data_IF_137938781070
#
_entry.id   IF_137938781070
#
_cell.length_a   1.000
_cell.length_b   1.000
_cell.length_c   1.000
_cell.angle_alpha   90.00
_cell.angle_beta   90.00
_cell.angle_gamma   90.00
#
_symmetry.space_group_name_H-M   'P 1'
#
loop_
_entity.id
_entity.type
_entity.pdbx_description
1 polymer ?
#
# COMPACT_ATOMS: atom_id res chain seq x y z
N UNK A 1 33.01 -6.83 3.80
CA UNK A 1 31.47 -7.24 3.36
C UNK A 1 31.46 -7.36 2.23
N UNK A 2 31.43 -8.98 1.74
CA UNK A 2 31.52 -9.13 0.33
C UNK A 2 29.95 -8.75 -0.39
N UNK A 3 30.01 -8.37 -1.59
CA UNK A 3 28.47 -7.78 -2.78
C UNK A 3 27.43 -8.92 -2.52
N UNK A 4 27.79 -10.50 -2.32
CA UNK A 4 26.75 -11.26 -1.96
C UNK A 4 25.97 -11.31 -0.81
N UNK A 5 26.26 -10.54 0.38
CA UNK A 5 25.33 -10.55 1.70
C UNK A 5 24.31 -9.16 1.41
N UNK A 6 25.58 -7.88 1.04
CA UNK A 6 24.46 -7.27 0.37
C UNK A 6 23.09 -6.98 -0.42
N UNK A 7 23.71 -8.16 -1.77
CA UNK A 7 22.54 -8.00 -2.21
C UNK A 7 21.37 -9.14 -1.75
N UNK A 8 21.98 -9.90 -0.46
CA UNK A 8 20.96 -11.26 -0.49
C UNK A 8 20.07 -10.34 0.90
N UNK A 9 20.32 -9.24 1.43
CA UNK A 9 19.73 -8.67 2.72
C UNK A 9 18.88 -7.91 1.81
N UNK A 10 19.15 -7.10 0.72
CA UNK A 10 18.20 -6.34 -0.28
C UNK A 10 17.16 -7.07 -0.61
N UNK A 11 17.58 -8.45 -1.07
CA UNK A 11 16.31 -9.40 -1.66
C UNK A 11 15.73 -9.50 -0.12
N UNK A 12 15.71 -9.92 0.74
CA UNK A 12 15.29 -10.47 2.01
C UNK A 12 14.26 -9.34 1.93
N UNK A 13 14.67 -8.11 2.68
CA UNK A 13 14.01 -6.78 2.41
C UNK A 13 12.80 -6.58 2.00
N UNK A 14 13.04 -6.59 0.31
CA UNK A 14 11.88 -6.92 -0.20
C UNK A 14 10.82 -7.54 -0.36
N UNK A 15 11.17 -9.30 -0.16
CA UNK A 15 10.30 -10.17 0.27
C UNK A 15 9.71 -10.14 1.49
N UNK A 16 10.11 -9.17 2.30
CA UNK A 16 9.52 -9.13 3.53
C UNK A 16 8.25 -7.67 3.72
N UNK A 17 8.89 -6.88 2.99
CA UNK A 17 8.07 -5.92 2.36
C UNK A 17 6.56 -6.51 1.52
N UNK A 18 6.69 -7.17 1.09
CA UNK A 18 5.64 -8.13 -0.66
C UNK A 18 4.93 -8.84 0.46
N UNK A 19 5.55 -9.58 1.45
CA UNK A 19 4.69 -10.32 2.19
C UNK A 19 3.80 -9.31 3.15
N UNK A 20 4.30 -8.39 3.94
CA UNK A 20 3.26 -7.69 4.70
C UNK A 20 2.56 -6.52 3.72
N UNK A 21 2.39 -6.64 2.53
CA UNK A 21 1.26 -6.00 2.12
C UNK A 21 0.30 -7.11 1.15
N UNK A 22 0.96 -8.37 1.19
CA UNK A 22 -0.33 -9.39 0.51
C UNK A 22 -0.73 -9.65 1.64
N UNK A 23 -0.07 -9.98 3.18
CA UNK A 23 -1.08 -9.49 4.53
C UNK A 23 -1.85 -8.39 4.08
N UNK A 24 -1.76 -6.94 3.75
CA UNK A 24 -2.42 -6.24 4.46
C UNK A 24 -4.06 -6.09 2.92
N UNK A 25 -3.74 -6.88 1.70
CA UNK A 25 -4.82 -7.41 1.00
C UNK A 25 -5.39 -8.58 1.21
N UNK A 26 -5.05 -9.11 1.66
CA UNK A 26 -5.54 -10.60 2.32
C UNK A 26 -6.55 -10.03 3.22
N UNK A 27 -6.29 -9.33 4.54
CA UNK A 27 -7.38 -8.62 5.20
C UNK A 27 -8.35 -7.85 5.10
N UNK A 28 -8.01 -7.25 3.76
CA UNK A 28 -8.82 -5.82 3.26
C UNK A 28 -9.82 -6.59 2.47
N UNK A 29 -9.79 -7.22 1.30
CA UNK A 29 -10.58 -8.79 0.70
C UNK A 29 -11.45 -9.23 1.24
N UNK A 30 -11.08 -9.83 3.03
CA UNK A 30 -11.93 -10.99 3.72
C UNK A 30 -12.73 -9.79 4.57
N UNK A 31 -12.19 -8.90 5.10
CA UNK A 31 -13.02 -7.71 5.73
C UNK A 31 -14.24 -7.14 4.80
N UNK A 32 -13.66 -6.95 3.72
CA UNK A 32 -14.40 -5.57 2.94
C UNK A 32 -15.46 -6.83 2.14
N UNK A 33 -14.84 -8.22 1.80
CA UNK A 33 -16.11 -8.90 1.55
C UNK A 33 -16.79 -9.93 2.11
N UNK A 34 -16.77 -9.46 3.85
CA UNK A 34 -17.91 -10.00 4.90
C UNK A 34 -18.54 -8.79 4.93
N UNK A 35 -18.06 -7.59 4.89
CA UNK A 35 -19.08 -6.81 4.92
C UNK A 35 -20.32 -6.58 3.92
N UNK A 36 -19.60 -6.67 2.58
CA UNK A 36 -20.34 -6.67 1.44
C UNK A 36 -21.59 -8.11 1.54
N UNK A 37 -21.04 -9.04 1.95
CA UNK A 37 -21.97 -9.65 1.97
C UNK A 37 -23.46 -9.89 3.65
N UNK A 38 -22.64 -9.16 3.91
CA UNK A 38 -23.61 -8.52 5.36
C UNK A 38 -24.72 -7.31 4.21
N UNK A 39 -24.12 -6.39 3.86
CA UNK A 39 -25.28 -5.58 2.92
C UNK A 39 -25.90 -5.97 2.21
N UNK A 40 -25.63 -7.44 1.13
CA UNK A 40 -26.36 -7.47 0.79
C UNK A 40 -27.35 -8.88 1.39
N UNK A 41 -27.19 -9.13 2.41
CA UNK A 41 -28.10 -9.81 3.43
C UNK A 41 -27.80 -11.33 3.22
N UNK A 42 -26.68 -11.50 2.77
CA UNK A 42 -26.61 -13.14 2.97
C UNK A 42 -26.45 -13.75 4.06
N UNK A 43 -26.23 -13.11 4.78
CA UNK A 43 -26.02 -13.22 6.45
C UNK A 43 -27.38 -13.27 7.30
N UNK A 44 -28.30 -12.62 6.58
CA UNK A 44 -29.61 -12.12 7.50
C UNK A 44 -29.97 -13.70 7.98
N UNK A 45 -30.30 -14.49 7.52
CA UNK A 45 -30.90 -15.89 8.16
C UNK A 45 -29.38 -16.38 9.83
N UNK A 46 -28.55 -16.10 9.70
CA UNK A 46 -27.90 -16.35 10.52
C UNK A 46 -27.50 -15.35 11.81
N UNK A 47 -28.29 -13.89 11.23
CA UNK A 47 -27.55 -12.81 12.58
C UNK A 47 -28.97 -12.82 13.23
N UNK A 48 -29.15 -12.61 14.81
CA UNK A 48 -30.07 -12.24 15.25
C UNK A 48 -30.93 -11.15 15.23
N UNK A 49 -32.46 -11.70 15.52
CA UNK A 49 -33.29 -9.84 14.84
C UNK A 49 -33.33 -8.75 15.72
N UNK A 50 -31.97 -8.67 16.14
CA UNK A 50 -31.40 -7.53 16.56
C UNK A 50 -30.75 -6.53 16.17
N UNK A 51 -30.17 -7.29 14.95
CA UNK A 51 -29.92 -5.93 13.62
C UNK A 51 -29.98 -5.63 12.72
N UNK A 52 -29.89 -4.63 12.51
CA UNK A 52 -30.55 -3.66 11.59
C UNK A 52 -30.38 -4.47 10.06
N UNK A 53 -31.41 -4.88 9.66
CA UNK A 53 -31.61 -5.35 8.27
C UNK A 53 -31.67 -4.29 7.32
N UNK A 54 -31.88 -2.70 7.46
CA UNK A 54 -31.85 -1.77 6.52
C UNK A 54 -31.16 -1.49 6.08
N UNK A 55 -31.37 -1.58 4.51
CA UNK A 55 -29.84 -1.20 3.58
C UNK A 55 -29.18 0.00 4.15
N UNK A 56 -29.73 0.82 4.53
CA UNK A 56 -29.15 2.49 4.77
C UNK A 56 -28.65 2.36 5.75
N UNK A 57 -27.98 1.43 6.78
CA UNK A 57 -27.42 1.24 7.84
C UNK A 57 -25.56 0.62 7.49
N UNK A 58 -25.98 0.05 6.23
CA UNK A 58 -24.88 -0.33 5.41
C UNK A 58 -24.47 0.47 4.48
N UNK A 59 -24.65 1.88 4.21
CA UNK A 59 -24.46 2.65 3.11
C UNK A 59 -22.74 3.44 3.38
N UNK A 60 -22.84 3.25 4.56
CA UNK A 60 -21.44 3.54 5.52
C UNK A 60 -20.29 2.79 4.41
N UNK A 61 -20.70 1.38 4.07
CA UNK A 61 -19.49 0.22 3.77
C UNK A 61 -19.18 0.86 2.03
N UNK A 62 -19.99 1.22 1.74
CA UNK A 62 -19.46 1.99 0.60
C UNK A 62 -18.41 2.58 0.50
N UNK A 63 -18.44 3.73 1.49
CA UNK A 63 -17.13 4.97 1.49
C UNK A 63 -16.39 4.31 1.93
N UNK A 64 -16.47 3.67 3.23
CA UNK A 64 -15.39 2.29 3.44
C UNK A 64 -14.85 1.88 2.75
N UNK A 65 -14.70 0.98 1.92
CA UNK A 65 -14.57 0.04 0.58
C UNK A 65 -13.50 1.25 -0.16
N UNK A 66 -14.69 2.14 -0.27
CA UNK A 66 -13.78 3.84 -1.38
C UNK A 66 -12.19 4.37 -0.93
N UNK A 67 -12.24 4.46 0.33
CA UNK A 67 -11.19 4.86 1.15
C UNK A 67 -10.36 3.64 1.66
N UNK A 68 -10.63 2.57 1.79
CA UNK A 68 -9.40 1.59 1.78
C UNK A 68 -8.94 1.04 0.48
N UNK A 69 -9.75 1.37 -0.48
CA UNK A 69 -9.22 1.25 -1.51
C UNK A 69 -8.32 1.93 -2.07
N UNK A 70 -8.42 3.24 -2.09
CA UNK A 70 -7.47 4.41 -2.33
C UNK A 70 -6.15 4.26 -1.53
N UNK A 71 -6.55 3.85 -0.09
CA UNK A 71 -5.30 3.30 0.95
C UNK A 71 -4.12 2.27 -0.01
N UNK A 72 -5.17 1.35 -0.44
CA UNK A 72 -4.47 -0.25 -0.87
C UNK A 72 -4.01 0.25 -2.41
N UNK A 73 -4.38 1.25 -3.31
CA UNK A 73 -3.62 1.87 -4.37
C UNK A 73 -2.40 2.31 -4.23
N UNK A 74 -2.73 3.62 -3.16
CA UNK A 74 -1.58 4.07 -2.82
C UNK A 74 -0.74 3.26 -2.37
N UNK A 75 -0.18 2.32 -1.02
CA UNK A 75 0.09 1.45 -0.80
C UNK A 75 1.00 0.41 -2.04
N UNK A 76 0.24 0.30 -3.16
CA UNK A 76 0.79 -0.48 -4.13
C UNK A 76 1.50 0.17 -4.67
N UNK A 77 1.46 1.49 -4.87
CA UNK A 77 2.45 2.68 -5.62
C UNK A 77 3.81 2.56 -4.63
N UNK A 78 3.77 2.12 -3.56
CA UNK A 78 4.89 2.31 -3.13
C UNK A 78 5.53 1.58 -3.17
N UNK A 79 5.11 0.41 -2.81
CA UNK A 79 5.96 -1.32 -2.80
C UNK A 79 5.93 -1.15 -4.45
N UNK A 80 5.37 -0.60 -5.43
CA UNK A 80 5.92 -1.64 -7.06
C UNK A 80 6.83 0.20 -7.38
N UNK A 81 7.27 0.65 -6.33
CA UNK A 81 8.13 2.50 -7.26
C UNK A 81 9.53 1.71 -7.55
N UNK A 82 9.70 0.44 -7.74
CA UNK A 82 10.77 -0.13 -8.10
C UNK A 82 10.65 -0.31 -9.65
N UNK A 83 9.55 -1.05 -9.46
CA UNK A 83 9.47 -1.85 -10.65
C UNK A 83 8.39 -0.57 -11.96
N UNK A 84 7.88 0.54 -11.23
CA UNK A 84 7.68 1.90 -12.07
C UNK A 84 9.12 2.30 -12.79
N UNK A 85 9.51 1.78 -13.94
CA UNK A 85 11.06 2.82 -14.45
C UNK A 85 10.63 4.07 -14.17
N UNK A 86 9.84 4.61 -14.31
CA UNK A 86 9.50 6.49 -14.71
C UNK A 86 9.85 7.30 -13.03
N UNK A 87 8.93 6.00 -11.88
CA UNK A 87 9.46 6.34 -10.38
C UNK A 87 10.91 6.89 -10.66
N UNK A 88 11.62 5.36 -10.76
CA UNK A 88 13.17 5.33 -10.75
C UNK A 88 14.09 6.50 -11.23
N UNK A 89 13.59 6.51 -12.75
CA UNK A 89 13.97 7.80 -13.31
C UNK A 89 14.44 9.28 -12.74
N UNK A 90 12.90 9.50 -11.91
CA UNK A 90 12.32 10.74 -11.16
C UNK A 90 13.28 10.45 -10.30
N UNK A 91 13.43 9.45 -9.38
CA UNK A 91 14.35 9.93 -7.72
C UNK A 91 15.61 9.64 -8.53
N UNK A 92 16.67 8.94 -9.35
CA UNK A 92 17.44 9.47 -9.81
C UNK A 92 18.15 10.80 -10.22
N UNK A 93 17.38 11.71 -11.24
CA UNK A 93 17.15 12.77 -11.69
C UNK A 93 17.15 13.64 -10.51
N UNK A 94 16.14 13.52 -8.98
CA UNK A 94 16.24 14.39 -7.95
C UNK A 94 17.74 14.16 -7.49
N UNK A 95 17.85 13.01 -6.86
CA UNK A 95 19.12 12.79 -6.34
C UNK A 95 20.83 13.58 -7.08
N UNK A 96 20.28 13.48 -8.10
CA UNK A 96 21.29 14.04 -8.90
C UNK A 96 21.52 15.56 -8.49
N UNK A 97 20.29 16.29 -8.61
CA UNK A 97 20.07 17.43 -8.30
C UNK A 97 20.56 17.69 -7.01
N UNK A 98 20.57 17.24 -6.29
CA UNK A 98 20.97 17.23 -4.60
C UNK A 98 22.29 17.22 -4.42
N UNK A 99 22.89 16.11 -4.98
CA UNK A 99 24.34 15.84 -4.98
C UNK A 99 25.53 16.94 -6.16
N UNK A 100 24.50 17.82 -6.93
CA UNK A 100 25.17 18.87 -7.92
C UNK A 100 24.88 20.41 -7.11
N UNK A 101 23.90 20.71 -5.99
CA UNK A 101 23.35 21.61 -5.34
C UNK A 101 24.41 21.69 -4.02
N UNK A 102 25.01 20.54 -3.32
CA UNK A 102 25.78 20.38 -2.35
C UNK A 102 27.24 20.28 -3.07
N UNK A 103 27.69 19.77 -4.24
CA UNK A 103 28.86 19.92 -4.78
C UNK A 103 29.03 21.19 -5.77
N UNK A 104 28.09 22.27 -5.42
CA UNK A 104 28.56 23.55 -5.74
C UNK A 104 28.84 24.73 -4.76
N UNK A 105 27.91 24.19 -3.47
CA UNK A 105 28.33 25.06 -2.58
C UNK A 105 29.29 24.64 -1.58
N UNK A 106 30.21 23.46 -1.66
CA UNK A 106 31.46 23.35 -1.53
C UNK A 106 32.62 23.75 -2.05
N UNK A 107 32.31 24.52 -3.47
CA UNK A 107 33.11 24.93 -4.51
C UNK A 107 33.04 26.37 -3.80
N UNK A 108 31.92 26.81 -3.42
CA UNK A 108 32.25 28.13 -3.39
C UNK A 108 32.61 28.71 -1.99
N UNK A 109 33.02 27.79 -0.94
CA UNK A 109 33.91 28.25 -0.05
C UNK A 109 35.09 27.46 -0.13
N UNK A 110 35.88 27.29 -1.00
CA UNK A 110 37.11 26.69 -1.25
C UNK A 110 37.54 27.80 -2.16
#
# INVERSE_FOLDING_TARGET
MTDKNIAIEAAKKRVKELKGYYRHILIFVVVNGFLYLLKIGAMNSLLPDAFPKESYFYDWINANIVIWGLILVAHTLIIFRDKFTFVKKWEERQIQKYMDEDGEQTNKYK
#
